data_IF_243646438441
#
_entry.id   IF_243646438441
#
_cell.length_a   1.000
_cell.length_b   1.000
_cell.length_c   1.000
_cell.angle_alpha   90.00
_cell.angle_beta   90.00
_cell.angle_gamma   90.00
#
_symmetry.space_group_name_H-M   'P 1'
#
loop_
_entity.id
_entity.type
_entity.pdbx_description
1 polymer ?
#
# COMPACT_ATOMS: atom_id res chain seq x y z
N UNK A 1 36.12 23.22 65.07
CA UNK A 1 34.79 23.03 64.46
C UNK A 1 34.71 22.67 62.81
N UNK A 2 34.47 21.36 62.39
CA UNK A 2 35.01 21.94 60.86
C UNK A 2 33.50 21.28 59.98
N UNK A 3 32.83 22.55 59.78
CA UNK A 3 31.56 22.94 59.06
C UNK A 3 31.83 21.73 57.28
N UNK A 4 31.38 20.92 57.33
CA UNK A 4 31.75 19.92 56.09
C UNK A 4 30.40 20.43 55.24
N UNK A 5 30.47 21.44 54.14
CA UNK A 5 29.54 21.68 52.95
C UNK A 5 29.03 20.85 52.15
N UNK A 6 27.85 19.98 52.38
CA UNK A 6 27.87 18.77 51.19
C UNK A 6 27.01 19.75 50.19
N UNK A 7 27.93 19.68 49.12
CA UNK A 7 27.35 20.14 48.04
C UNK A 7 26.57 18.45 46.87
N UNK A 8 25.18 18.94 47.49
CA UNK A 8 24.08 17.81 46.76
C UNK A 8 24.57 18.12 45.03
N UNK A 9 24.76 17.66 44.40
CA UNK A 9 24.63 17.68 43.28
C UNK A 9 23.49 17.03 42.60
N UNK A 10 22.46 17.77 42.02
CA UNK A 10 21.29 17.12 41.45
C UNK A 10 21.90 16.87 40.00
N UNK A 11 22.00 15.53 39.81
CA UNK A 11 22.09 15.14 38.28
C UNK A 11 20.22 15.03 37.48
N UNK A 12 20.53 16.38 36.88
CA UNK A 12 19.44 15.61 35.80
C UNK A 12 19.34 14.82 34.80
N UNK A 13 19.03 13.53 34.76
CA UNK A 13 18.74 12.98 33.58
C UNK A 13 19.02 13.47 32.51
N UNK A 14 19.99 13.21 31.54
CA UNK A 14 19.84 14.13 30.63
C UNK A 14 19.25 12.76 28.67
N UNK A 15 17.92 12.90 29.13
CA UNK A 15 16.95 12.57 28.04
C UNK A 15 17.89 13.15 26.49
N UNK A 16 18.45 11.84 25.94
CA UNK A 16 18.90 12.06 24.61
C UNK A 16 17.75 11.86 23.77
N UNK A 17 17.20 12.80 23.56
CA UNK A 17 16.06 12.76 22.67
C UNK A 17 16.84 12.27 21.68
N UNK A 18 16.60 10.91 21.20
CA UNK A 18 17.12 10.38 19.69
C UNK A 18 16.16 11.04 18.27
N UNK A 19 16.70 11.99 17.81
CA UNK A 19 16.14 12.17 16.64
C UNK A 19 15.64 11.25 15.58
N UNK A 20 14.08 10.51 15.64
CA UNK A 20 13.84 9.55 15.02
C UNK A 20 13.70 10.44 14.01
N UNK A 21 14.78 9.60 12.69
CA UNK A 21 14.95 10.74 11.28
C UNK A 21 13.66 9.99 10.32
N UNK A 22 13.18 11.30 9.65
CA UNK A 22 11.57 10.82 9.11
C UNK A 22 12.28 9.75 8.10
N UNK A 23 11.55 8.66 7.53
CA UNK A 23 12.00 7.96 6.87
C UNK A 23 11.30 8.57 5.04
N UNK A 24 11.78 8.45 3.89
CA UNK A 24 11.56 8.55 2.60
C UNK A 24 9.84 8.83 2.15
N UNK A 25 8.98 8.11 3.22
CA UNK A 25 7.56 8.37 2.80
C UNK A 25 6.87 9.63 3.32
N UNK A 26 7.49 10.57 4.96
CA UNK A 26 7.21 11.03 5.38
C UNK A 26 7.33 12.44 4.54
N UNK A 27 8.96 12.32 4.57
CA UNK A 27 10.15 13.11 3.46
C UNK A 27 9.02 13.67 2.38
N UNK A 28 8.46 12.75 1.53
CA UNK A 28 8.25 12.85 -0.14
C UNK A 28 6.49 13.40 0.03
N UNK A 29 5.84 13.24 1.48
CA UNK A 29 4.77 13.89 1.71
C UNK A 29 4.69 15.36 1.98
N UNK A 30 6.10 15.80 2.93
CA UNK A 30 6.59 17.33 3.19
C UNK A 30 7.08 17.92 1.85
N UNK A 31 7.46 17.51 1.03
CA UNK A 31 7.76 17.85 -0.35
C UNK A 31 6.66 18.32 -0.68
N UNK A 32 5.79 17.29 -1.07
CA UNK A 32 4.46 17.47 -1.85
C UNK A 32 3.24 18.82 -0.79
N UNK A 33 3.17 18.58 0.17
CA UNK A 33 2.40 19.66 0.59
C UNK A 33 3.44 21.46 0.19
N UNK A 34 4.23 21.10 0.44
CA UNK A 34 5.49 22.48 0.37
C UNK A 34 5.22 23.02 -1.49
N UNK A 35 4.80 21.62 -2.35
CA UNK A 35 4.80 22.13 -3.64
C UNK A 35 3.26 22.54 -4.16
N UNK A 36 2.33 21.92 -3.14
CA UNK A 36 0.70 22.31 -3.45
C UNK A 36 0.62 23.88 -2.91
N UNK A 37 1.57 23.93 -1.31
CA UNK A 37 1.16 25.75 -1.11
C UNK A 37 1.80 26.94 -2.43
N UNK A 38 2.56 26.33 -2.92
CA UNK A 38 3.36 27.06 -4.12
C UNK A 38 2.11 26.69 -4.88
N UNK A 39 1.69 26.28 -5.47
CA UNK A 39 0.54 25.91 -6.10
C UNK A 39 1.10 25.19 -7.44
N UNK A 40 1.88 24.46 -7.36
CA UNK A 40 2.65 23.41 -8.27
C UNK A 40 2.14 21.69 -8.26
N UNK A 41 0.77 21.91 -8.51
CA UNK A 41 0.02 20.68 -8.37
C UNK A 41 1.07 19.44 -9.09
N UNK A 42 1.04 19.09 -10.53
CA UNK A 42 1.86 18.37 -10.86
C UNK A 42 3.18 17.79 -10.14
N UNK A 43 3.97 19.10 -9.71
CA UNK A 43 5.52 18.29 -9.15
C UNK A 43 4.55 17.68 -7.49
N UNK A 44 3.77 18.14 -7.15
CA UNK A 44 3.33 17.34 -5.49
C UNK A 44 2.43 16.15 -5.85
N UNK A 45 1.96 15.88 -7.13
CA UNK A 45 1.61 15.12 -7.65
C UNK A 45 2.85 13.67 -7.26
N UNK A 46 3.67 14.14 -8.22
CA UNK A 46 4.55 13.07 -8.32
C UNK A 46 5.68 12.97 -7.25
N UNK A 47 5.73 13.89 -5.92
CA UNK A 47 6.15 13.77 -5.21
C UNK A 47 5.35 12.57 -4.58
N UNK A 48 3.92 12.66 -4.03
CA UNK A 48 3.12 11.54 -3.34
C UNK A 48 3.31 10.23 -4.04
N UNK A 49 3.33 10.03 -5.68
CA UNK A 49 3.61 8.86 -6.22
C UNK A 49 4.76 8.57 -5.80
N UNK A 50 5.68 8.91 -5.61
CA UNK A 50 7.22 9.01 -4.91
C UNK A 50 6.98 8.16 -3.64
N UNK A 51 6.31 8.91 -2.57
CA UNK A 51 5.93 8.58 -1.42
C UNK A 51 5.36 7.19 -1.08
N UNK A 52 4.07 6.81 -2.10
CA UNK A 52 3.29 5.87 -2.43
C UNK A 52 4.77 4.39 -2.58
N UNK A 53 5.64 4.95 -3.91
CA UNK A 53 6.61 4.11 -4.27
C UNK A 53 7.15 3.54 -2.94
N UNK A 54 7.69 4.39 -2.00
CA UNK A 54 8.52 3.88 -0.56
C UNK A 54 7.73 3.33 -0.11
N UNK A 55 6.63 3.51 0.04
CA UNK A 55 5.44 2.76 1.23
C UNK A 55 5.47 1.48 0.64
N UNK A 56 5.53 1.20 -0.49
CA UNK A 56 5.36 -0.10 -1.34
C UNK A 56 6.62 -0.97 -1.25
N UNK A 57 7.80 -0.12 -1.20
CA UNK A 57 9.46 -1.04 -0.82
C UNK A 57 9.12 -1.97 0.37
N UNK A 58 8.20 -1.52 0.99
CA UNK A 58 8.13 -2.15 2.56
C UNK A 58 7.10 -3.17 2.24
N UNK A 59 6.14 -3.17 1.65
CA UNK A 59 4.81 -3.99 1.74
C UNK A 59 5.27 -5.50 0.99
N UNK A 60 4.74 -6.63 1.16
CA UNK A 60 4.47 -7.54 0.35
C UNK A 60 3.46 -7.25 -0.76
N UNK A 61 3.25 -8.12 -1.69
CA UNK A 61 2.66 -8.88 -2.79
C UNK A 61 1.44 -9.13 -1.88
N UNK A 62 0.60 -8.41 -2.60
CA UNK A 62 -1.01 -8.80 -2.33
C UNK A 62 -2.45 -8.29 -3.08
N UNK A 63 -3.57 -8.73 -2.57
CA UNK A 63 -4.61 -7.89 -3.43
C UNK A 63 -5.27 -7.54 -2.52
N UNK A 64 -5.74 -6.04 -2.38
CA UNK A 64 -6.20 -5.17 -1.64
C UNK A 64 -7.58 -5.02 -2.41
N UNK A 65 -8.55 -6.01 -3.14
CA UNK A 65 -9.52 -6.00 -3.60
C UNK A 65 -9.87 -7.01 -4.69
N UNK A 66 -11.03 -8.14 -3.99
CA UNK A 66 -11.63 -9.47 -4.71
C UNK A 66 -12.83 -9.34 -4.51
N UNK A 67 -13.47 -9.12 -5.26
CA UNK A 67 -15.02 -9.40 -5.78
C UNK A 67 -15.20 -9.78 -6.90
N UNK A 68 -16.63 -10.14 -7.33
CA UNK A 68 -17.39 -10.39 -8.35
C UNK A 68 -17.88 -9.07 -8.98
N UNK A 69 -17.57 -9.08 -10.40
CA UNK A 69 -18.26 -7.88 -10.98
C UNK A 69 -19.56 -8.34 -11.69
N UNK A 70 -20.47 -7.58 -12.47
CA UNK A 70 -21.66 -7.51 -13.07
C UNK A 70 -20.98 -7.87 -14.82
N UNK A 71 -20.33 -7.29 -14.64
CA UNK A 71 -19.21 -7.49 -16.66
C UNK A 71 -18.15 -6.66 -16.26
N UNK A 72 -17.27 -7.21 -17.48
CA UNK A 72 -15.95 -7.34 -17.36
C UNK A 72 -15.58 -5.62 -17.60
N UNK A 73 -14.75 -5.30 -16.67
CA UNK A 73 -14.51 -4.18 -16.50
C UNK A 73 -13.14 -3.91 -17.86
N UNK A 74 -13.97 -2.07 -18.31
CA UNK A 74 -12.86 -1.84 -19.79
C UNK A 74 -11.88 -1.31 -18.99
N UNK A 75 -11.59 -0.42 -18.31
CA UNK A 75 -10.68 0.49 -16.76
C UNK A 75 -10.33 0.02 -15.83
N UNK A 76 -9.28 0.08 -14.93
CA UNK A 76 -8.45 0.42 -14.31
C UNK A 76 -9.95 0.77 -12.77
N UNK A 77 -10.81 0.51 -11.77
CA UNK A 77 -11.65 1.16 -11.37
C UNK A 77 -12.67 1.21 -11.76
N UNK A 78 -12.81 1.01 -13.35
CA UNK A 78 -14.51 1.17 -13.78
C UNK A 78 -15.39 -0.23 -13.10
N UNK A 79 -15.98 -0.19 -12.49
CA UNK A 79 -16.71 -2.03 -12.59
C UNK A 79 -17.97 -1.39 -11.67
N UNK A 80 -19.14 -2.16 -11.55
CA UNK A 80 -20.24 -2.71 -11.20
C UNK A 80 -19.76 -3.90 -10.52
N UNK A 81 -19.93 -3.38 -8.89
CA UNK A 81 -19.91 -4.71 -8.18
C UNK A 81 -21.42 -5.58 -7.81
N UNK A 82 -21.41 -6.53 -7.60
CA UNK A 82 -22.67 -7.65 -7.61
C UNK A 82 -23.07 -7.05 -6.26
N UNK A 83 -24.14 -6.90 -6.30
CA UNK A 83 -24.83 -6.81 -4.95
C UNK A 83 -25.06 -7.77 -3.98
N UNK A 84 -25.55 -8.71 -4.51
CA UNK A 84 -25.15 -9.99 -3.70
C UNK A 84 -24.55 -11.31 -4.39
N UNK A 85 -24.21 -12.23 -3.17
CA UNK A 85 -22.92 -13.51 -3.78
C UNK A 85 -24.07 -14.57 -4.50
N UNK A 86 -25.09 -14.15 -4.97
CA UNK A 86 -26.58 -15.11 -5.61
C UNK A 86 -26.49 -14.75 -7.38
N UNK A 87 -26.24 -16.29 -7.66
CA UNK A 87 -25.76 -15.74 -9.32
C UNK A 87 -26.80 -17.01 -9.92
N UNK A 88 -27.20 -16.54 -11.13
CA UNK A 88 -28.73 -17.39 -11.66
C UNK A 88 -27.93 -18.24 -12.37
N UNK A 89 -28.27 -19.74 -12.74
CA UNK A 89 -27.53 -21.04 -13.11
C UNK A 89 -27.24 -20.97 -14.90
N UNK A 90 -25.76 -20.54 -14.90
CA UNK A 90 -25.14 -20.88 -16.18
C UNK A 90 -24.13 -19.10 -16.51
N UNK A 91 -24.47 -18.49 -15.47
CA UNK A 91 -23.80 -17.35 -15.58
C UNK A 91 -22.37 -16.72 -15.07
N UNK A 92 -21.91 -16.00 -15.90
CA UNK A 92 -19.82 -16.24 -15.80
C UNK A 92 -20.17 -15.32 -14.45
N UNK A 93 -19.37 -16.42 -13.72
CA UNK A 93 -18.76 -15.48 -12.19
C UNK A 93 -17.61 -14.10 -13.17
N UNK A 94 -17.43 -13.55 -12.45
CA UNK A 94 -16.03 -12.17 -13.17
C UNK A 94 -15.65 -11.64 -11.73
N UNK A 95 -14.53 -12.15 -11.51
CA UNK A 95 -13.96 -11.24 -10.87
C UNK A 95 -13.05 -10.43 -11.02
N UNK A 96 -13.16 -9.35 -10.15
CA UNK A 96 -12.40 -7.91 -10.08
C UNK A 96 -10.96 -8.16 -9.20
N UNK A 97 -9.84 -8.21 -9.50
CA UNK A 97 -8.95 -8.11 -8.69
C UNK A 97 -8.35 -7.21 -8.80
N UNK A 98 -6.99 -6.14 -8.07
CA UNK A 98 -6.78 -5.27 -7.77
C UNK A 98 -5.25 -5.85 -6.86
N UNK A 99 -3.95 -6.28 -7.91
CA UNK A 99 -2.70 -6.48 -6.94
C UNK A 99 -2.41 -5.00 -6.40
N UNK A 100 -1.80 -5.47 -5.11
CA UNK A 100 -0.51 -4.29 -4.75
C UNK A 100 0.90 -4.83 -4.51
N UNK A 101 1.59 -3.69 -4.78
CA UNK A 101 3.01 -4.67 -4.73
C UNK A 101 3.29 -5.10 -6.37
N UNK A 102 3.42 -4.87 -6.95
CA UNK A 102 3.77 -4.75 -8.47
C UNK A 102 5.25 -4.12 -8.74
N UNK A 103 5.95 -5.17 -8.31
CA UNK A 103 7.45 -4.80 -8.69
C UNK A 103 7.66 -4.31 -10.43
N UNK A 104 8.41 -3.17 -10.53
CA UNK A 104 8.82 -2.83 -12.22
C UNK A 104 10.05 -3.36 -12.49
N UNK A 105 10.13 -3.84 -13.73
CA UNK A 105 11.88 -4.42 -13.81
C UNK A 105 12.10 -3.56 -15.15
N UNK A 106 13.43 -3.05 -15.27
CA UNK A 106 13.76 -2.63 -16.82
C UNK A 106 13.57 -3.51 -17.88
N UNK A 107 13.10 -3.48 -19.03
CA UNK A 107 12.81 -3.58 -20.23
C UNK A 107 13.10 -3.34 -21.06
N UNK A 108 14.62 -3.32 -22.14
CA UNK A 108 14.74 -2.30 -23.12
C UNK A 108 14.65 -0.64 -22.95
N UNK A 109 14.02 -0.41 -23.33
CA UNK A 109 13.60 1.57 -23.47
C UNK A 109 12.56 1.66 -22.40
N UNK A 110 11.50 0.39 -21.87
CA UNK A 110 10.86 0.36 -20.82
C UNK A 110 10.38 -0.32 -19.64
N UNK A 111 9.54 -0.50 -18.98
CA UNK A 111 9.80 -1.30 -17.58
C UNK A 111 8.51 -2.37 -18.16
N UNK A 112 8.74 -3.69 -17.27
CA UNK A 112 7.65 -5.09 -17.31
C UNK A 112 7.52 -5.14 -15.77
N UNK A 113 6.27 -5.39 -15.61
CA UNK A 113 6.08 -6.64 -14.33
C UNK A 113 5.04 -7.50 -14.58
N UNK A 114 5.23 -8.37 -14.31
CA UNK A 114 4.32 -9.69 -14.21
C UNK A 114 4.19 -10.68 -12.67
N UNK A 115 3.22 -11.51 -12.64
CA UNK A 115 2.35 -12.18 -11.55
C UNK A 115 1.88 -13.07 -12.23
N UNK A 116 1.49 -13.82 -10.82
CA UNK A 116 1.25 -15.43 -11.51
C UNK A 116 0.47 -15.61 -10.39
N UNK A 117 -0.87 -16.18 -10.50
CA UNK A 117 -1.76 -16.03 -9.57
C UNK A 117 -2.20 -17.81 -9.51
N UNK A 118 -2.28 -18.66 -8.86
CA UNK A 118 -3.59 -19.78 -8.46
C UNK A 118 -5.01 -19.22 -7.96
N UNK A 119 -5.94 -19.38 -8.57
CA UNK A 119 -7.10 -18.79 -8.60
C UNK A 119 -7.85 -20.78 -7.64
N UNK A 120 -9.03 -19.99 -6.37
CA UNK A 120 -9.94 -21.00 -6.14
C UNK A 120 -10.99 -20.39 -5.82
N UNK A 121 -12.31 -20.87 -6.12
CA UNK A 121 -13.72 -20.13 -5.84
C UNK A 121 -14.15 -21.68 -4.94
N UNK A 122 -14.67 -21.10 -3.58
CA UNK A 122 -14.91 -22.08 -2.57
C UNK A 122 -16.19 -21.71 -1.94
N UNK A 123 -17.19 -22.34 -1.51
CA UNK A 123 -18.07 -22.49 -0.94
C UNK A 123 -18.39 -21.77 0.60
N UNK A 124 -19.35 -21.36 1.35
CA UNK A 124 -18.84 -20.45 2.63
C UNK A 124 -18.73 -21.90 3.33
N UNK A 125 -19.29 -23.25 3.18
CA UNK A 125 -18.81 -23.90 3.80
C UNK A 125 -16.95 -24.16 3.95
N UNK A 126 -16.30 -23.54 2.96
CA UNK A 126 -15.10 -23.68 2.37
C UNK A 126 -14.75 -24.84 0.99
N UNK A 127 -15.56 -25.51 0.70
CA UNK A 127 -15.63 -26.54 -0.08
C UNK A 127 -15.37 -26.08 -1.68
N UNK A 128 -14.24 -26.62 -2.23
CA UNK A 128 -13.56 -26.40 -3.72
C UNK A 128 -14.90 -26.47 -4.38
N UNK A 129 -15.10 -25.17 -5.24
CA UNK A 129 -15.91 -25.13 -6.11
C UNK A 129 -15.25 -25.36 -8.00
N UNK A 130 -14.23 -24.62 -8.12
CA UNK A 130 -13.37 -24.45 -8.92
C UNK A 130 -11.80 -24.17 -8.68
N UNK A 131 -10.62 -24.48 -9.28
CA UNK A 131 -9.84 -23.45 -9.18
C UNK A 131 -8.59 -23.76 -10.70
N UNK A 132 -7.68 -22.89 -10.57
CA UNK A 132 -6.94 -23.20 -11.69
C UNK A 132 -5.62 -22.84 -10.93
N UNK A 133 -4.45 -23.49 -11.46
CA UNK A 133 -3.35 -23.18 -10.96
C UNK A 133 -2.56 -23.12 -12.46
N UNK A 134 -1.47 -21.76 -11.87
CA UNK A 134 -0.87 -21.13 -13.13
C UNK A 134 0.44 -22.22 -13.15
#
# INVERSE_FOLDING_TARGET
>A
MLRILRATILSLPAFWASAVQAGDVVKLAEEAETLIAKGDGPAAYDKMRQSLAAAADDIPFDIRKAFFVAEKPVMFGSYERVASNEFPTGSSLITYAEPIWLAWVPNGSGVKSAFTVDFELRNPAGELLAGQKA
#
